data_IF_404561347849
#
_entry.id   IF_404561347849
#
_cell.length_a   1.000
_cell.length_b   1.000
_cell.length_c   1.000
_cell.angle_alpha   90.00
_cell.angle_beta   90.00
_cell.angle_gamma   90.00
#
_symmetry.space_group_name_H-M   'P 1'
#
loop_
_entity.id
_entity.type
_entity.pdbx_description
1 polymer ?
#
# COMPACT_ATOMS: atom_id res chain seq x y z
N UNK A 1 -6.03 -9.92 -5.40
CA UNK A 1 -5.47 -8.30 -5.25
C UNK A 1 -3.83 -8.54 -5.39
N UNK A 2 -3.52 -8.66 -4.57
CA UNK A 2 -1.84 -8.79 -4.21
C UNK A 2 -1.27 -9.38 -5.46
N UNK A 3 -1.48 -10.33 -6.40
CA UNK A 3 -1.33 -10.72 -7.58
C UNK A 3 -1.07 -9.45 -8.55
N UNK A 4 -2.61 -8.89 -8.74
CA UNK A 4 -2.44 -7.15 -9.83
C UNK A 4 -1.12 -6.59 -9.12
N UNK A 5 -1.19 -6.22 -8.15
CA UNK A 5 -0.58 -5.05 -7.30
C UNK A 5 1.25 -5.60 -7.21
N UNK A 6 1.18 -7.23 -7.01
CA UNK A 6 2.76 -7.31 -7.71
C UNK A 6 3.15 -7.57 -9.40
N UNK A 7 1.62 -7.86 -9.99
CA UNK A 7 2.46 -6.91 -11.33
C UNK A 7 3.19 -6.11 -11.74
N UNK A 8 2.19 -4.53 -11.00
CA UNK A 8 2.45 -3.82 -11.00
C UNK A 8 3.63 -3.47 -10.69
N UNK A 9 4.14 -3.67 -9.54
CA UNK A 9 5.58 -3.24 -8.82
C UNK A 9 6.54 -3.93 -9.49
N UNK A 10 6.48 -5.08 -9.46
CA UNK A 10 7.78 -5.92 -10.53
C UNK A 10 7.78 -6.63 -11.81
N UNK A 11 6.79 -6.10 -12.77
CA UNK A 11 6.49 -5.93 -14.16
C UNK A 11 6.24 -8.01 -14.77
N UNK A 12 6.17 -8.40 -13.69
CA UNK A 12 5.97 -9.91 -13.97
C UNK A 12 4.73 -10.64 -13.16
N UNK A 13 4.62 -11.82 -13.68
CA UNK A 13 3.17 -12.66 -12.97
C UNK A 13 3.84 -13.30 -12.16
N UNK A 14 4.08 -13.12 -10.65
CA UNK A 14 4.98 -13.71 -9.97
C UNK A 14 4.10 -15.45 -9.76
N UNK A 15 4.91 -16.35 -9.42
CA UNK A 15 4.34 -17.62 -8.92
C UNK A 15 3.42 -17.65 -7.70
N UNK A 16 2.21 -18.69 -7.26
CA UNK A 16 1.75 -18.45 -6.28
C UNK A 16 1.98 -18.98 -5.09
N UNK A 17 3.47 -19.60 -4.97
CA UNK A 17 4.16 -19.48 -3.58
C UNK A 17 4.92 -18.37 -3.20
N UNK A 18 5.22 -17.72 -4.37
CA UNK A 18 6.07 -16.43 -3.92
C UNK A 18 4.96 -15.02 -3.58
N UNK A 19 4.16 -15.20 -4.30
CA UNK A 19 2.61 -14.49 -3.87
C UNK A 19 2.35 -14.16 -2.24
N UNK A 20 2.18 -16.06 -1.97
CA UNK A 20 1.85 -16.29 -0.73
C UNK A 20 2.45 -15.85 0.77
N UNK A 21 3.88 -16.32 -0.25
CA UNK A 21 4.80 -15.51 0.90
C UNK A 21 5.69 -13.61 0.97
N UNK A 22 5.10 -13.23 -0.05
CA UNK A 22 4.50 -11.66 -0.46
C UNK A 22 3.52 -11.16 1.23
N UNK A 23 2.67 -12.14 1.00
CA UNK A 23 1.61 -11.43 1.54
C UNK A 23 1.69 -11.87 2.56
N UNK A 24 2.46 -13.10 2.88
CA UNK A 24 2.19 -13.33 4.99
C UNK A 24 3.73 -12.53 5.37
N UNK A 25 4.70 -11.69 4.76
CA UNK A 25 5.81 -10.66 4.69
C UNK A 25 4.95 -9.65 5.23
N UNK A 26 4.04 -9.41 4.23
CA UNK A 26 3.59 -7.85 4.57
C UNK A 26 2.67 -7.62 5.69
N UNK A 27 1.61 -8.93 6.06
CA UNK A 27 0.86 -9.15 7.44
C UNK A 27 1.93 -9.03 8.12
N UNK A 28 2.80 -9.60 8.31
CA UNK A 28 4.02 -10.09 9.52
C UNK A 28 4.59 -8.85 9.83
N UNK A 29 4.56 -7.63 8.68
CA UNK A 29 5.54 -6.32 8.55
C UNK A 29 4.45 -5.31 9.56
N UNK A 30 2.77 -5.50 8.58
CA UNK A 30 2.15 -4.07 9.45
C UNK A 30 1.65 -5.13 10.64
N UNK A 31 1.69 -6.16 11.63
CA UNK A 31 1.66 -6.37 12.77
C UNK A 31 2.85 -5.87 13.44
N UNK A 32 4.01 -5.92 13.44
CA UNK A 32 5.18 -5.43 13.71
C UNK A 32 5.30 -4.01 13.17
N UNK A 33 4.62 -3.23 12.68
CA UNK A 33 4.35 -1.98 12.47
C UNK A 33 3.76 -1.74 13.86
N UNK A 34 2.68 -1.80 14.37
CA UNK A 34 1.96 -1.49 15.17
C UNK A 34 2.55 -0.91 16.22
N UNK A 35 3.53 -2.07 16.55
CA UNK A 35 4.76 -1.96 17.68
C UNK A 35 5.54 -1.44 17.90
N UNK A 36 5.88 -0.46 16.66
CA UNK A 36 7.14 0.53 16.53
C UNK A 36 7.13 1.57 17.61
N UNK A 37 5.87 2.68 17.86
CA UNK A 37 6.16 3.64 18.43
C UNK A 37 6.63 3.76 19.68
N UNK A 38 6.63 2.92 20.73
CA UNK A 38 6.89 2.32 21.42
C UNK A 38 8.88 2.76 21.87
N UNK A 39 9.02 2.50 20.43
CA UNK A 39 10.78 3.11 20.28
C UNK A 39 10.92 4.28 19.40
N UNK A 40 9.92 5.27 19.38
CA UNK A 40 9.98 6.80 19.43
C UNK A 40 9.96 7.25 20.78
N UNK A 41 10.20 6.70 21.74
CA UNK A 41 10.15 7.31 23.41
C UNK A 41 11.59 6.72 23.65
N UNK A 42 12.55 7.52 23.99
CA UNK A 42 13.89 7.09 24.39
C UNK A 42 14.77 5.90 23.72
N UNK A 43 14.75 6.15 22.01
CA UNK A 43 15.55 5.36 21.48
C UNK A 43 16.30 4.14 22.34
N UNK A 44 17.41 4.91 22.91
CA UNK A 44 18.80 3.45 23.16
C UNK A 44 18.22 2.75 24.02
N UNK A 45 17.20 3.16 24.95
CA UNK A 45 16.57 2.84 26.11
C UNK A 45 15.42 1.73 25.96
N UNK A 46 14.32 1.79 25.03
CA UNK A 46 13.32 1.38 24.72
C UNK A 46 13.83 0.34 23.81
N UNK A 47 14.78 0.21 22.90
CA UNK A 47 15.24 -1.01 22.09
C UNK A 47 15.95 -1.67 23.21
N UNK A 48 16.58 -1.38 24.32
CA UNK A 48 17.55 -2.37 25.10
C UNK A 48 16.51 -3.04 26.34
N UNK A 49 15.28 -2.52 26.56
CA UNK A 49 13.96 -2.92 27.19
C UNK A 49 13.58 -3.71 26.44
N UNK A 50 12.99 -3.44 24.95
CA UNK A 50 12.00 -4.57 24.33
C UNK A 50 12.85 -5.09 23.39
N UNK A 51 13.92 -5.70 23.48
CA UNK A 51 14.71 -6.43 22.40
C UNK A 51 14.14 -7.41 21.71
N UNK A 52 13.31 -8.02 22.00
CA UNK A 52 12.28 -8.95 21.78
C UNK A 52 11.42 -8.46 20.23
N UNK A 53 11.23 -7.48 20.50
CA UNK A 53 10.44 -6.53 19.45
C UNK A 53 10.89 -5.76 18.73
N UNK A 54 12.02 -5.21 19.28
CA UNK A 54 13.19 -4.73 18.50
C UNK A 54 13.77 -5.78 16.89
N UNK A 55 14.52 -7.11 18.04
CA UNK A 55 14.66 -8.44 17.13
C UNK A 55 13.40 -8.84 15.96
N UNK A 56 12.38 -8.96 16.08
CA UNK A 56 11.20 -8.65 15.31
C UNK A 56 11.34 -7.76 14.00
N UNK A 57 10.98 -6.38 14.51
CA UNK A 57 11.20 -5.34 13.66
C UNK A 57 12.51 -5.08 12.61
N UNK A 58 14.01 -6.26 12.80
CA UNK A 58 14.97 -6.05 12.25
C UNK A 58 14.76 -7.27 11.24
N UNK A 59 14.58 -8.26 11.73
CA UNK A 59 14.18 -9.75 11.08
C UNK A 59 12.80 -9.44 9.93
N UNK A 60 11.83 -8.53 10.33
CA UNK A 60 11.06 -8.39 8.91
C UNK A 60 12.18 -7.71 8.10
N UNK A 61 12.89 -6.82 8.46
CA UNK A 61 13.68 -5.75 7.40
C UNK A 61 14.12 -6.71 6.34
N UNK A 62 14.91 -7.18 7.53
CA UNK A 62 15.73 -8.35 6.60
C UNK A 62 15.08 -9.21 5.16
N UNK A 63 14.15 -9.92 6.01
CA UNK A 63 13.00 -10.78 5.01
C UNK A 63 12.77 -9.71 3.67
N UNK A 64 12.50 -8.94 4.23
CA UNK A 64 11.80 -8.02 2.83
C UNK A 64 13.15 -8.05 1.94
N UNK A 65 14.67 -7.32 2.75
CA UNK A 65 15.30 -7.23 1.60
C UNK A 65 15.82 -8.94 0.88
N UNK A 66 15.35 -9.70 1.47
CA UNK A 66 15.85 -11.20 1.28
C UNK A 66 14.93 -11.50 -0.03
N UNK A 67 13.70 -11.15 0.09
CA UNK A 67 12.55 -11.57 -1.14
C UNK A 67 12.49 -10.47 -1.97
N UNK A 68 12.16 -9.27 -1.60
CA UNK A 68 11.98 -8.06 -2.77
C UNK A 68 13.58 -7.73 -3.40
N UNK A 69 14.36 -8.13 -2.88
CA UNK A 69 16.01 -7.79 -3.83
C UNK A 69 15.88 -7.79 -5.13
N UNK A 70 16.01 -9.75 -5.05
CA UNK A 70 15.99 -10.64 -6.22
C UNK A 70 15.26 -10.54 -7.25
N UNK A 71 13.52 -9.78 -6.81
CA UNK A 71 12.60 -9.86 -7.95
C UNK A 71 13.06 -8.25 -8.30
N UNK A 72 13.21 -7.41 -7.57
CA UNK A 72 13.97 -5.61 -8.03
C UNK A 72 14.97 -5.96 -9.20
N UNK A 73 15.81 -6.57 -8.91
CA UNK A 73 16.95 -6.65 -9.84
C UNK A 73 16.93 -7.70 -11.04
N UNK A 74 15.87 -8.68 -11.00
CA UNK A 74 15.16 -8.79 -12.39
C UNK A 74 14.77 -8.45 -13.16
N UNK A 75 13.56 -7.15 -12.64
CA UNK A 75 13.16 -6.19 -13.79
C UNK A 75 14.59 -5.39 -14.24
N UNK A 76 15.28 -5.02 -13.78
CA UNK A 76 16.46 -4.30 -14.02
C UNK A 76 17.19 -5.45 -15.77
N UNK A 77 17.15 -6.58 -15.80
CA UNK A 77 17.59 -7.27 -16.19
C UNK A 77 16.42 -7.36 -17.62
N UNK A 78 15.14 -7.13 -17.38
CA UNK A 78 14.22 -7.32 -18.94
C UNK A 78 14.40 -5.85 -19.85
N UNK A 79 14.91 -6.02 -20.83
CA UNK A 79 15.19 -4.28 -21.22
C UNK A 79 14.03 -4.80 -22.57
N UNK A 80 12.49 -5.07 -22.42
CA UNK A 80 11.81 -4.93 -23.04
C UNK A 80 11.15 -3.47 -23.27
N UNK A 81 10.89 -3.37 -24.39
CA UNK A 81 10.40 -1.72 -24.45
C UNK A 81 8.97 -2.27 -24.69
N UNK A 82 8.04 -3.32 -25.02
CA UNK A 82 6.63 -3.26 -25.34
C UNK A 82 6.50 -3.30 -24.09
N UNK A 83 6.55 -3.50 -22.69
CA UNK A 83 6.25 -4.23 -21.41
C UNK A 83 5.87 -2.79 -20.78
N UNK A 84 4.33 -2.85 -20.63
CA UNK A 84 3.80 -1.47 -19.39
C UNK A 84 4.82 -1.27 -18.38
N UNK A 85 5.35 -0.29 -18.12
CA UNK A 85 6.23 0.09 -16.85
C UNK A 85 5.76 -0.03 -15.81
N UNK A 86 6.90 -0.88 -15.00
CA UNK A 86 6.54 -1.28 -13.60
C UNK A 86 7.23 -0.29 -12.73
N UNK A 87 6.14 -0.44 -10.94
CA UNK A 87 7.23 0.68 -10.30
C UNK A 87 8.49 0.81 -9.85
N UNK A 88 8.62 -0.82 -9.90
CA UNK A 88 10.56 -1.03 -9.73
C UNK A 88 11.36 -0.30 -10.93
N UNK A 89 11.05 -0.51 -12.26
CA UNK A 89 11.64 0.18 -13.25
C UNK A 89 11.79 1.57 -13.28
N UNK A 90 10.80 1.74 -12.53
CA UNK A 90 10.12 3.41 -11.90
C UNK A 90 11.46 4.08 -11.02
N UNK A 91 11.43 3.09 -10.26
CA UNK A 91 12.51 3.25 -9.12
C UNK A 91 13.98 3.20 -9.15
N UNK A 92 14.23 2.53 -10.13
CA UNK A 92 15.41 2.52 -10.27
C UNK A 92 16.32 3.33 -11.60
N UNK A 93 14.86 4.13 -12.36
CA UNK A 93 15.46 5.27 -13.35
C UNK A 93 15.37 6.23 -12.42
N UNK A 94 15.16 6.13 -11.43
CA UNK A 94 14.77 7.60 -10.50
C UNK A 94 16.20 8.10 -10.25
N UNK A 95 15.93 9.58 -9.61
CA UNK A 95 17.21 10.33 -9.42
C UNK A 95 16.71 11.13 -8.01
N UNK A 96 17.72 11.07 -6.91
CA UNK A 96 17.07 12.16 -5.56
C UNK A 96 17.54 13.56 -5.58
N UNK A 97 17.05 14.47 -6.44
CA UNK A 97 17.54 15.98 -6.42
C UNK A 97 18.27 16.30 -4.94
N UNK A 98 17.88 16.26 -3.96
CA UNK A 98 17.88 16.83 -3.05
C UNK A 98 19.20 15.89 -2.17
N UNK A 99 19.55 15.02 -2.77
CA UNK A 99 20.39 14.50 -2.14
C UNK A 99 21.85 14.21 -3.07
N UNK A 100 21.79 15.16 -4.04
CA UNK A 100 22.91 15.30 -4.73
C UNK A 100 22.79 14.40 -6.06
N UNK A 101 21.64 14.22 -6.42
CA UNK A 101 21.09 13.65 -7.50
C UNK A 101 21.53 11.86 -7.66
N UNK A 102 21.84 11.35 -6.45
CA UNK A 102 22.25 10.07 -6.41
C UNK A 102 20.81 9.09 -6.65
N UNK A 103 20.78 7.93 -6.90
CA UNK A 103 20.26 6.76 -7.16
C UNK A 103 19.64 6.54 -5.85
N UNK A 104 18.61 5.69 -5.79
CA UNK A 104 18.14 4.74 -4.94
C UNK A 104 19.05 4.26 -4.47
N UNK A 105 19.00 3.80 -3.18
CA UNK A 105 20.30 2.40 -2.68
C UNK A 105 18.65 1.00 -2.38
N UNK A 106 19.36 -0.14 -2.92
CA UNK A 106 18.47 -1.29 -2.54
C UNK A 106 17.51 -1.33 -1.46
N UNK A 107 17.76 -0.55 -0.38
CA UNK A 107 17.15 -0.84 0.96
C UNK A 107 15.72 -0.04 1.20
N UNK A 108 16.19 1.46 0.08
CA UNK A 108 15.43 2.30 -0.19
C UNK A 108 14.12 1.38 -1.41
N UNK A 109 14.58 1.06 -2.25
CA UNK A 109 14.08 0.62 -3.52
C UNK A 109 13.31 -1.01 -2.69
N UNK A 110 13.78 -1.73 -1.69
CA UNK A 110 12.92 -2.67 -1.23
C UNK A 110 11.92 -1.59 -0.20
N UNK A 111 11.98 -0.84 0.41
CA UNK A 111 11.33 0.13 1.12
C UNK A 111 10.05 0.43 0.67
N UNK A 112 10.45 1.01 -0.53
CA UNK A 112 9.09 1.55 -1.42
C UNK A 112 8.20 0.37 -1.74
N UNK A 113 8.78 -0.84 -2.49
CA UNK A 113 8.12 -1.88 -3.41
C UNK A 113 7.08 -2.44 -2.01
N UNK A 114 8.06 -2.44 -0.96
CA UNK A 114 7.40 -3.23 0.11
C UNK A 114 5.98 -2.48 0.66
N UNK A 115 5.99 -0.77 0.98
CA UNK A 115 5.06 -0.14 1.30
C UNK A 115 3.92 0.24 -0.13
N UNK A 116 4.23 0.05 -1.38
CA UNK A 116 3.71 0.05 -2.41
C UNK A 116 2.29 -0.92 -2.38
N UNK A 117 2.63 -2.25 -1.95
CA UNK A 117 1.97 -3.49 -2.00
C UNK A 117 1.07 -3.91 -0.37
N UNK A 118 1.65 -3.15 0.58
CA UNK A 118 1.22 -3.44 2.27
C UNK A 118 0.02 -1.94 1.57
N UNK A 119 0.39 -0.96 1.22
CA UNK A 119 -0.83 -0.11 1.60
C UNK A 119 -2.35 0.03 0.21
N UNK A 120 -1.72 -1.10 -0.84
CA UNK A 120 -2.71 -1.17 -1.71
C UNK A 120 -3.53 -1.86 -1.18
N UNK A 121 -2.89 -3.90 -0.85
CA UNK A 121 -3.29 -4.96 -0.48
C UNK A 121 -4.80 -4.52 0.45
N UNK A 122 -3.82 -4.34 1.82
CA UNK A 122 -4.58 -4.14 3.17
C UNK A 122 -5.93 -3.53 3.31
N UNK A 123 -5.78 -2.24 2.73
CA UNK A 123 -6.43 -1.42 3.04
C UNK A 123 -7.52 -1.25 2.01
N UNK A 124 -7.30 -1.66 0.59
CA UNK A 124 -8.63 -2.07 -0.50
C UNK A 124 -9.59 -3.22 -0.15
N UNK A 125 -8.92 -4.47 0.33
CA UNK A 125 -9.41 -5.44 0.79
C UNK A 125 -10.49 -4.92 1.83
N UNK A 126 -9.44 -4.49 3.31
CA UNK A 126 -10.32 -3.91 4.49
C UNK A 126 -12.08 -3.16 3.75
N UNK A 127 -11.68 -2.33 2.93
CA UNK A 127 -12.53 -1.39 2.57
C UNK A 127 -13.72 -2.10 1.43
N UNK A 128 -13.41 -3.00 0.51
CA UNK A 128 -14.52 -4.46 0.22
C UNK A 128 -14.72 -4.98 0.92
N UNK A 129 -14.32 -5.91 1.76
CA UNK A 129 -15.39 -6.22 3.15
C UNK A 129 -16.13 -5.33 3.76
N UNK A 130 -15.86 -4.34 4.37
CA UNK A 130 -17.06 -3.46 4.72
C UNK A 130 -18.22 -3.10 3.69
N UNK A 131 -17.48 -2.91 2.40
CA UNK A 131 -18.78 -2.43 1.95
C UNK A 131 -19.95 -3.30 1.57
N UNK A 132 -19.31 -4.79 1.41
CA UNK A 132 -19.85 -6.09 1.20
C UNK A 132 -20.58 -6.04 2.56
N UNK A 133 -20.51 -5.90 3.29
CA UNK A 133 -21.02 -5.84 5.12
C UNK A 133 -22.70 -4.90 5.04
N UNK A 134 -21.61 -3.95 4.53
CA UNK A 134 -22.75 -2.84 4.02
C UNK A 134 -23.98 -3.29 3.12
N UNK A 135 -23.59 -4.07 1.76
CA UNK A 135 -24.40 -4.41 1.20
C UNK A 135 -25.68 -5.68 1.50
N UNK A 136 -24.94 -6.28 2.32
CA UNK A 136 -25.69 -7.06 2.61
C UNK A 136 -26.34 -6.59 3.51
N UNK A 137 -26.62 -6.35 4.27
CA UNK A 137 -27.11 -5.34 5.40
C UNK A 137 -28.59 -4.46 5.04
N UNK A 138 -28.32 -4.23 3.46
CA UNK A 138 -29.22 -3.17 2.61
C UNK A 138 -29.53 -3.74 1.61
N UNK A 139 -30.19 -4.29 1.45
CA UNK A 139 -30.56 -5.07 -0.01
C UNK A 139 -31.16 -4.15 -0.74
N UNK A 140 -31.80 -3.05 -0.70
CA UNK A 140 -32.37 -1.81 -1.12
C UNK A 140 -30.90 -1.26 -1.93
N UNK A 141 -30.30 -0.66 -0.98
CA UNK A 141 -29.04 -0.43 -1.72
C UNK A 141 -27.92 -1.23 -2.74
N UNK A 142 -28.04 -2.17 -2.35
CA UNK A 142 -27.60 -3.72 -3.49
C UNK A 142 -28.18 -3.62 -4.50
N UNK A 143 -29.72 -3.62 -4.41
CA UNK A 143 -30.21 -4.06 -5.57
C UNK A 143 -29.97 -2.35 -6.69
N UNK A 144 -30.10 -1.50 -5.97
CA UNK A 144 -29.59 -0.10 -7.13
C UNK A 144 -28.30 -0.09 -7.44
N UNK A 145 -27.28 -0.53 -6.81
CA UNK A 145 -26.05 -0.72 -7.10
C UNK A 145 -25.84 -1.79 -8.55
N UNK A 146 -26.14 -2.85 -8.20
CA UNK A 146 -26.78 -3.83 -9.68
C UNK A 146 -26.82 -3.16 -10.72
N UNK A 147 -28.20 -2.32 -10.70
CA UNK A 147 -29.31 -1.93 -11.56
C UNK A 147 -28.14 -1.00 -12.42
N UNK A 148 -27.26 0.13 -11.62
CA UNK A 148 -26.10 1.04 -12.33
C UNK A 148 -25.41 0.30 -12.76
N UNK A 149 -24.78 -0.77 -12.54
CA UNK A 149 -23.55 -1.59 -13.21
C UNK A 149 -24.56 -2.14 -13.99
N UNK A 150 -25.37 -2.72 -14.06
CA UNK A 150 -26.08 -3.44 -15.58
C UNK A 150 -26.75 -2.26 -16.59
N UNK A 151 -27.10 -1.52 -16.02
CA UNK A 151 -27.43 -0.02 -17.18
C UNK A 151 -26.29 0.15 -17.75
N UNK A 152 -24.85 0.43 -17.40
CA UNK A 152 -23.87 1.00 -17.75
C UNK A 152 -23.07 -0.19 -18.58
N UNK A 153 -23.05 -1.58 -18.56
CA UNK A 153 -22.52 -2.47 -18.77
C UNK A 153 -23.08 -2.34 -20.35
N UNK A 154 -25.08 -2.18 -20.62
CA UNK A 154 -25.43 -2.23 -21.34
C UNK A 154 -25.05 -1.01 -23.05
N UNK A 155 -24.84 -0.04 -22.08
CA UNK A 155 -24.64 1.22 -22.74
C UNK A 155 -22.53 1.81 -23.04
N UNK A 156 -21.66 0.63 -22.33
CA UNK A 156 -20.74 0.50 -22.73
C UNK A 156 -19.98 -0.73 -23.29
N UNK A 157 -19.28 -0.36 -24.24
CA UNK A 157 -18.38 -1.33 -25.02
C UNK A 157 -17.52 -1.58 -24.05
N UNK A 158 -17.53 -2.82 -23.56
CA UNK A 158 -15.67 -3.55 -22.64
C UNK A 158 -15.26 -2.51 -21.29
N UNK A 159 -15.21 -1.71 -21.76
CA UNK A 159 -14.48 -0.36 -21.00
C UNK A 159 -15.09 0.30 -19.99
N UNK A 160 -15.50 -0.26 -18.48
CA UNK A 160 -16.30 -0.15 -17.48
C UNK A 160 -15.41 2.13 -17.00
N UNK A 161 -16.62 2.18 -17.64
CA UNK A 161 -16.73 3.63 -17.67
C UNK A 161 -17.00 4.55 -16.06
N UNK A 162 -16.24 4.78 -15.23
CA UNK A 162 -16.54 5.07 -13.75
C UNK A 162 -17.55 6.33 -13.97
N UNK A 163 -16.36 7.31 -14.64
CA UNK A 163 -17.99 8.20 -14.98
C UNK A 163 -19.26 7.70 -15.20
N UNK A 164 -19.98 6.92 -15.76
CA UNK A 164 -20.86 6.22 -16.04
C UNK A 164 -21.29 5.44 -14.77
N UNK A 165 -21.07 5.82 -13.70
CA UNK A 165 -21.50 4.76 -12.34
C UNK A 165 -21.53 5.94 -11.30
N UNK A 166 -21.85 7.21 -11.09
CA UNK A 166 -21.63 7.60 -9.76
C UNK A 166 -22.49 7.00 -8.54
N UNK A 167 -23.78 6.08 -8.96
CA UNK A 167 -23.97 6.34 -7.35
C UNK A 167 -23.00 4.79 -6.91
N UNK A 168 -22.07 3.92 -7.51
CA UNK A 168 -21.18 3.02 -7.37
C UNK A 168 -20.14 4.01 -6.70
N UNK A 169 -19.49 5.35 -7.46
CA UNK A 169 -19.08 5.92 -6.71
C UNK A 169 -19.22 6.04 -5.12
N UNK A 170 -20.82 6.58 -5.27
CA UNK A 170 -21.37 7.11 -3.88
C UNK A 170 -21.05 6.12 -2.96
N UNK A 171 -21.36 4.99 -3.51
CA UNK A 171 -21.60 3.63 -2.21
C UNK A 171 -19.55 3.65 -1.64
N UNK A 172 -18.78 3.32 -3.07
CA UNK A 172 -17.51 3.43 -2.34
C UNK A 172 -16.89 4.51 -1.42
N UNK A 173 -17.47 5.92 -1.61
CA UNK A 173 -17.38 7.04 -0.66
C UNK A 173 -18.12 7.05 0.58
N UNK A 174 -19.05 6.34 0.80
CA UNK A 174 -20.01 5.88 1.71
C UNK A 174 -19.49 4.83 2.82
N UNK A 175 -19.00 3.65 2.06
CA UNK A 175 -17.93 2.94 2.81
C UNK A 175 -16.65 3.52 3.27
N UNK A 176 -15.98 4.61 2.59
CA UNK A 176 -14.89 5.29 3.20
C UNK A 176 -15.14 6.11 4.70
N UNK A 177 -16.29 6.44 4.48
CA UNK A 177 -16.79 7.45 5.46
C UNK A 177 -17.20 6.54 6.43
N UNK A 178 -18.02 5.67 6.78
CA UNK A 178 -18.25 4.97 7.74
C UNK A 178 -17.11 3.85 8.31
N UNK A 179 -16.26 3.20 7.24
CA UNK A 179 -15.74 2.34 8.01
C UNK A 179 -13.87 2.52 7.24
N UNK A 180 -13.56 3.95 7.46
CA UNK A 180 -12.33 4.00 7.02
C UNK A 180 -10.83 3.07 7.23
N UNK A 181 -10.08 2.55 6.60
CA UNK A 181 -9.44 1.33 6.71
C UNK A 181 -8.27 1.91 7.64
N UNK A 182 -7.58 3.03 7.78
CA UNK A 182 -6.77 4.06 8.81
C UNK A 182 -8.18 4.67 9.29
N UNK A 183 -8.30 4.51 11.43
CA UNK A 183 -8.73 5.42 11.50
C UNK A 183 -7.65 6.98 11.68
N UNK A 184 -6.33 6.52 11.96
CA UNK A 184 -6.00 7.55 12.39
C UNK A 184 -4.51 7.79 11.36
N UNK A 185 -4.53 9.51 10.53
CA UNK A 185 -3.65 9.71 9.99
C UNK A 185 -2.11 9.06 10.10
N UNK A 186 -1.17 8.96 9.51
CA UNK A 186 0.09 8.44 9.70
C UNK A 186 0.23 9.86 10.65
N UNK A 187 1.66 9.21 11.62
CA UNK A 187 2.08 10.96 12.21
C UNK A 187 2.65 11.98 11.62
N UNK A 188 2.75 13.11 11.89
CA UNK A 188 2.89 14.07 11.08
C UNK A 188 3.91 15.13 12.01
N UNK A 189 5.31 15.43 11.61
CA UNK A 189 5.79 16.31 12.35
C UNK A 189 5.75 17.75 11.70
N UNK A 190 6.34 18.77 12.05
CA UNK A 190 6.67 19.99 11.37
C UNK A 190 7.95 20.03 10.87
N UNK A 191 8.02 20.75 9.73
CA UNK A 191 9.54 20.59 8.66
C UNK A 191 10.22 21.82 9.74
N UNK A 192 9.57 23.05 10.30
CA UNK A 192 10.17 24.30 10.61
C UNK A 192 9.22 25.16 11.42
N UNK A 193 9.41 26.13 12.71
CA UNK A 193 8.37 26.71 13.27
C UNK A 193 7.05 26.88 12.41
N UNK A 194 6.15 26.59 13.51
CA UNK A 194 5.01 27.32 12.68
C UNK A 194 3.56 27.21 13.59
N UNK A 195 2.69 28.08 13.35
CA UNK A 195 1.37 28.68 14.44
C UNK A 195 0.42 27.67 13.71
N UNK A 196 -0.17 26.67 14.72
CA UNK A 196 -1.39 25.83 14.29
C UNK A 196 -2.60 26.18 15.69
N UNK A 197 -3.55 26.74 15.15
CA UNK A 197 -4.37 27.29 16.13
C UNK A 197 -4.15 27.75 17.33
N UNK A 198 -3.16 28.60 16.85
CA UNK A 198 -2.79 29.93 18.05
C UNK A 198 -1.70 29.27 18.78
N UNK A 199 -1.33 27.82 18.27
CA UNK A 199 -0.16 27.31 18.93
C UNK A 199 1.08 27.29 18.74
N UNK A 200 2.31 27.55 18.71
CA UNK A 200 3.26 27.60 18.52
C UNK A 200 3.77 26.04 18.55
N UNK A 201 4.12 25.47 17.29
CA UNK A 201 4.67 24.02 17.17
C UNK A 201 6.33 24.19 16.88
N UNK A 202 7.44 23.48 17.60
CA UNK A 202 8.88 23.64 16.92
C UNK A 202 9.05 22.26 17.08
#
# INVERSE_FOLDING_TARGET
MSELLAYMCFGELLPPDVLDEIDALERHALRTATSFPVFAIFPPVTKRIFRKRWTAHVNVRRRQDEVYAPLIHATSAADDDDQPPCYAKSLLALRVADDGDRQLTDSEMVSLCSEFLNAGTDTTVTLLEWIMAELVNHPDVQAKVYEAVIRAKRELDDAVNLHALPYLKAVVLEGLRLHPPGHYLVPHAVRSDAEIGGYKHR
#
